data_IF_755511106528
#
_entry.id   IF_755511106528
#
_cell.length_a   1.000
_cell.length_b   1.000
_cell.length_c   1.000
_cell.angle_alpha   90.00
_cell.angle_beta   90.00
_cell.angle_gamma   90.00
#
_symmetry.space_group_name_H-M   'P 1'
#
loop_
_entity.id
_entity.type
_entity.pdbx_description
1 polymer ?
#
# COMPACT_ATOMS: atom_id res chain seq x y z
N UNK A 1 16.85 -12.11 -23.53
CA UNK A 1 15.63 -13.00 -22.40
C UNK A 1 15.01 -14.03 -23.52
N UNK A 2 15.38 -15.14 -22.80
CA UNK A 2 14.46 -16.73 -23.65
C UNK A 2 12.98 -16.25 -23.25
N UNK A 3 12.10 -16.46 -23.93
CA UNK A 3 10.48 -16.61 -23.81
C UNK A 3 10.22 -17.73 -22.79
N UNK A 4 11.05 -18.53 -21.98
CA UNK A 4 10.66 -19.29 -20.96
C UNK A 4 10.60 -18.55 -19.87
N UNK A 5 11.60 -18.09 -19.66
CA UNK A 5 11.52 -16.86 -18.13
C UNK A 5 10.71 -15.90 -18.11
N UNK A 6 10.21 -14.98 -19.21
CA UNK A 6 9.12 -14.40 -19.76
C UNK A 6 7.85 -14.72 -18.83
N UNK A 7 7.49 -16.08 -19.57
CA UNK A 7 6.25 -17.03 -19.03
C UNK A 7 6.04 -17.19 -17.55
N UNK A 8 7.67 -17.63 -17.35
CA UNK A 8 7.63 -17.83 -15.68
C UNK A 8 7.74 -16.78 -14.77
N UNK A 9 8.15 -15.26 -14.99
CA UNK A 9 7.95 -14.27 -14.57
C UNK A 9 6.61 -13.46 -14.55
N UNK A 10 6.01 -13.34 -15.61
CA UNK A 10 4.20 -13.40 -15.81
C UNK A 10 3.33 -14.31 -14.55
N UNK A 11 3.93 -15.59 -14.85
CA UNK A 11 2.94 -16.14 -14.03
C UNK A 11 3.24 -15.89 -12.55
N UNK A 12 4.55 -15.91 -11.96
CA UNK A 12 4.43 -15.40 -10.77
C UNK A 12 4.46 -14.13 -10.49
N UNK A 13 4.41 -13.08 -11.16
CA UNK A 13 3.63 -11.79 -11.02
C UNK A 13 1.72 -11.86 -10.82
N UNK A 14 1.65 -12.68 -11.48
CA UNK A 14 0.14 -13.41 -11.50
C UNK A 14 -0.43 -13.52 -10.44
N UNK A 15 0.44 -14.58 -10.11
CA UNK A 15 0.00 -15.11 -8.59
C UNK A 15 0.41 -14.27 -7.26
N UNK A 16 1.76 -13.38 -7.16
CA UNK A 16 1.75 -12.63 -6.24
C UNK A 16 0.76 -11.34 -6.16
N UNK A 17 0.41 -10.92 -7.68
CA UNK A 17 -0.75 -10.01 -7.35
C UNK A 17 -2.13 -10.61 -6.77
N UNK A 18 -2.54 -11.21 -7.27
CA UNK A 18 -3.77 -12.44 -6.90
C UNK A 18 -4.24 -12.58 -5.03
N UNK A 19 -2.89 -12.85 -4.82
CA UNK A 19 -2.62 -13.05 -3.55
C UNK A 19 -2.77 -11.71 -2.55
N UNK A 20 -2.31 -10.57 -2.78
CA UNK A 20 -2.07 -9.16 -2.74
C UNK A 20 -3.20 -9.12 -2.73
N UNK A 21 -4.63 -8.81 -4.17
CA UNK A 21 -5.54 -8.48 -3.69
C UNK A 21 -6.50 -9.36 -2.89
N UNK A 22 -6.51 -10.81 -2.86
CA UNK A 22 -7.04 -11.14 -1.57
C UNK A 22 -6.69 -10.56 -0.02
N UNK A 23 -5.52 -10.48 0.30
CA UNK A 23 -5.00 -9.93 1.37
C UNK A 23 -5.81 -8.72 1.77
N UNK A 24 -5.55 -7.55 0.91
CA UNK A 24 -5.79 -6.66 0.64
C UNK A 24 -7.25 -6.23 1.47
N UNK A 25 -8.18 -7.43 0.21
CA UNK A 25 -9.91 -7.43 0.67
C UNK A 25 -10.23 -7.52 2.07
N UNK A 26 -9.33 -8.40 2.94
CA UNK A 26 -9.82 -9.04 4.15
C UNK A 26 -9.17 -8.03 4.68
N UNK A 27 -8.07 -6.65 4.74
CA UNK A 27 -7.83 -5.98 5.72
C UNK A 27 -8.49 -4.55 5.89
N UNK A 28 -9.17 -4.09 4.13
CA UNK A 28 -10.38 -3.55 4.07
C UNK A 28 -11.31 -3.51 5.30
N UNK A 29 -11.83 -4.86 4.79
CA UNK A 29 -12.95 -5.34 6.17
C UNK A 29 -12.30 -5.20 7.52
N UNK A 30 -11.44 -5.10 7.70
CA UNK A 30 -11.09 -4.85 9.23
C UNK A 30 -10.97 -3.47 9.67
N UNK A 31 -10.33 -2.76 8.59
CA UNK A 31 -10.09 -1.35 9.04
C UNK A 31 -11.66 -0.17 8.87
N UNK A 32 -12.75 -1.10 8.06
CA UNK A 32 -13.93 -0.44 8.27
C UNK A 32 -14.67 -0.51 9.44
N UNK A 33 -13.96 -1.54 10.22
CA UNK A 33 -14.32 -1.74 11.96
C UNK A 33 -14.27 -0.77 12.73
N UNK A 34 -12.85 0.04 11.96
CA UNK A 34 -12.36 1.24 12.70
C UNK A 34 -12.72 2.56 12.38
N UNK A 35 -13.86 2.58 11.23
CA UNK A 35 -13.87 3.54 10.03
C UNK A 35 -12.59 4.35 9.32
N UNK A 36 -11.74 3.46 9.16
CA UNK A 36 -10.30 3.93 8.30
C UNK A 36 -10.54 3.74 6.81
N UNK A 37 -10.00 4.64 6.06
CA UNK A 37 -9.67 4.21 4.47
C UNK A 37 -8.43 3.52 4.85
N UNK A 38 -8.50 2.84 3.50
CA UNK A 38 -6.88 1.88 3.62
C UNK A 38 -5.79 3.28 3.93
N UNK A 39 -5.71 4.40 2.75
CA UNK A 39 -4.83 5.60 3.26
C UNK A 39 -4.53 5.78 4.37
N UNK A 40 -5.75 6.32 5.39
CA UNK A 40 -5.22 6.55 6.21
C UNK A 40 -4.85 5.59 7.38
N UNK A 41 -5.06 4.20 6.90
CA UNK A 41 -4.11 3.39 8.05
C UNK A 41 -2.46 3.37 7.65
N UNK A 42 -2.49 3.39 6.32
CA UNK A 42 -0.99 3.02 5.55
C UNK A 42 -0.21 4.07 6.13
N UNK A 43 -0.99 5.35 6.71
CA UNK A 43 -0.60 6.74 7.57
C UNK A 43 -0.16 6.11 8.80
N UNK A 44 -0.76 5.96 9.27
CA UNK A 44 -0.99 5.56 10.58
C UNK A 44 0.29 4.23 11.00
N UNK A 45 0.31 3.13 9.78
CA UNK A 45 1.56 2.25 10.00
C UNK A 45 2.83 2.37 9.96
N UNK A 46 2.84 3.78 8.53
CA UNK A 46 3.98 4.55 8.57
C UNK A 46 4.59 5.73 9.70
N UNK A 47 3.56 5.88 10.54
CA UNK A 47 4.40 6.94 11.96
C UNK A 47 4.33 5.87 12.70
N UNK A 48 3.57 4.56 12.74
CA UNK A 48 4.07 4.01 13.68
C UNK A 48 5.44 3.10 13.70
N UNK A 49 5.52 2.59 12.68
CA UNK A 49 7.22 1.76 12.68
C UNK A 49 8.23 2.97 12.71
N UNK A 50 8.12 3.91 11.71
CA UNK A 50 9.11 5.00 11.60
C UNK A 50 8.96 6.35 12.51
N UNK A 51 7.96 6.45 13.07
CA UNK A 51 7.86 7.78 13.84
C UNK A 51 7.94 8.92 13.14
N UNK A 52 7.46 10.10 14.30
CA UNK A 52 7.12 11.57 13.36
C UNK A 52 7.93 11.66 12.79
N UNK A 53 7.75 12.33 11.42
CA UNK A 53 8.55 12.68 10.14
C UNK A 53 7.48 13.86 9.11
N UNK A 54 8.18 14.62 8.69
CA UNK A 54 7.34 15.41 7.69
C UNK A 54 6.85 14.99 6.58
N UNK A 55 5.58 15.77 6.23
CA UNK A 55 4.47 14.80 5.56
C UNK A 55 4.67 14.95 3.71
N UNK A 56 6.17 15.03 3.40
CA UNK A 56 6.80 15.32 2.34
C UNK A 56 7.76 13.32 2.44
N UNK A 57 7.83 13.47 3.57
CA UNK A 57 8.48 11.72 3.48
C UNK A 57 7.27 10.72 3.91
N UNK A 58 6.79 11.07 4.49
CA UNK A 58 5.06 9.81 4.27
C UNK A 58 4.88 9.96 3.19
N UNK A 59 4.72 11.22 2.39
CA UNK A 59 4.17 10.70 0.62
C UNK A 59 5.18 9.64 -0.25
N UNK A 60 6.68 9.87 0.27
CA UNK A 60 7.97 8.86 -0.60
C UNK A 60 7.15 7.57 -0.28
N UNK A 61 7.56 7.62 1.18
CA UNK A 61 7.15 6.15 1.68
C UNK A 61 6.19 5.25 1.42
N UNK A 62 4.87 6.39 0.77
CA UNK A 62 3.69 5.68 0.44
C UNK A 62 3.25 5.91 -0.80
N UNK A 63 4.07 6.11 -1.68
CA UNK A 63 4.68 6.59 -3.12
C UNK A 63 3.48 7.03 -3.55
N UNK A 64 2.45 8.10 -2.71
CA UNK A 64 1.49 9.22 -3.18
C UNK A 64 2.21 10.64 -3.41
N UNK A 65 1.25 11.09 -4.23
CA UNK A 65 2.10 12.89 -4.80
C UNK A 65 1.31 13.28 -2.97
N UNK A 66 2.38 14.53 -3.18
CA UNK A 66 1.72 15.51 -1.80
C UNK A 66 0.83 16.18 -1.78
N UNK A 67 -0.36 16.35 -2.65
CA UNK A 67 -1.75 16.78 -2.38
C UNK A 67 -2.60 15.61 -2.09
N UNK A 68 -2.28 14.32 -2.31
CA UNK A 68 -2.89 12.98 -1.60
C UNK A 68 -2.74 12.75 -0.43
N UNK A 69 -1.57 13.43 -0.04
CA UNK A 69 -1.07 13.12 1.54
C UNK A 69 -2.03 13.75 2.54
N UNK A 70 -1.65 14.93 1.95
CA UNK A 70 -2.39 16.48 2.52
C UNK A 70 -3.84 16.23 3.24
N UNK A 71 -4.43 15.46 1.96
CA UNK A 71 -6.01 15.59 2.36
C UNK A 71 -6.50 14.29 3.21
N UNK A 72 -5.34 13.15 3.36
CA UNK A 72 -5.65 12.10 4.27
C UNK A 72 -4.96 12.42 5.36
N UNK A 73 -4.46 13.41 5.88
CA UNK A 73 -3.65 13.83 7.36
C UNK A 73 -4.33 14.74 7.53
N UNK A 74 -5.02 15.79 6.86
CA UNK A 74 -6.00 16.78 7.35
C UNK A 74 -7.61 16.08 7.92
#
# INVERSE_FOLDING_TARGET
MSTETQNLSSEIWKKISSGHSKIEKQNMKKMAQYKLTLPQFNVMEVLFNAGVMPLKKISNELNVTGANITCVVD
#
